data_IF_779543287658
#
_entry.id   IF_779543287658
#
_cell.length_a   1.000
_cell.length_b   1.000
_cell.length_c   1.000
_cell.angle_alpha   90.00
_cell.angle_beta   90.00
_cell.angle_gamma   90.00
#
_symmetry.space_group_name_H-M   'P 1'
#
loop_
_entity.id
_entity.type
_entity.pdbx_description
1 polymer ?
#
# COMPACT_ATOMS: atom_id res chain seq x y z
N UNK A 1 -22.08 -23.24 7.95
CA UNK A 1 -21.75 -21.81 7.40
C UNK A 1 -21.29 -20.84 8.13
N UNK A 2 -21.47 -21.04 9.94
CA UNK A 2 -21.26 -20.30 10.32
C UNK A 2 -19.24 -20.17 10.52
N UNK A 3 -18.11 -20.87 9.91
CA UNK A 3 -17.27 -20.76 10.10
C UNK A 3 -16.95 -19.61 9.10
N UNK A 4 -16.98 -19.79 7.95
CA UNK A 4 -16.99 -18.97 6.76
C UNK A 4 -17.19 -17.45 7.07
N UNK A 5 -18.22 -17.14 7.77
CA UNK A 5 -18.75 -15.73 8.40
C UNK A 5 -17.78 -15.68 9.40
N UNK A 6 -17.30 -16.43 10.23
CA UNK A 6 -16.42 -15.71 11.48
C UNK A 6 -14.66 -15.07 10.61
N UNK A 7 -14.25 -16.21 9.55
CA UNK A 7 -13.20 -15.65 8.66
C UNK A 7 -13.22 -14.58 7.96
N UNK A 8 -14.31 -14.58 7.38
CA UNK A 8 -14.46 -13.29 6.39
C UNK A 8 -14.82 -12.15 7.19
N UNK A 9 -15.40 -12.18 8.24
CA UNK A 9 -15.33 -10.91 9.37
C UNK A 9 -13.96 -10.88 9.95
N UNK A 10 -13.43 -11.44 10.89
CA UNK A 10 -11.83 -11.30 10.90
C UNK A 10 -11.18 -10.48 9.79
N UNK A 11 -11.23 -11.06 8.79
CA UNK A 11 -10.04 -10.22 7.33
C UNK A 11 -10.25 -9.45 6.97
N UNK A 12 -11.88 -8.79 7.34
CA UNK A 12 -12.75 -7.50 7.05
C UNK A 12 -12.47 -6.69 7.96
N UNK A 13 -11.93 -7.11 9.18
CA UNK A 13 -11.75 -6.26 10.66
C UNK A 13 -11.28 -5.11 10.46
N UNK A 14 -11.92 -3.80 10.82
CA UNK A 14 -11.09 -2.62 10.42
C UNK A 14 -10.96 -2.16 12.14
N UNK A 15 -10.38 -2.99 13.04
CA UNK A 15 -9.93 -2.73 14.69
C UNK A 15 -8.71 -2.85 13.99
N UNK A 16 -7.86 -3.47 13.25
CA UNK A 16 -6.18 -3.36 12.72
C UNK A 16 -5.81 -2.17 12.05
N UNK A 17 -4.91 -1.64 12.67
CA UNK A 17 -4.56 -0.41 11.66
C UNK A 17 -4.46 -0.33 9.91
N UNK A 18 -4.22 -2.06 9.47
CA UNK A 18 -4.42 -2.30 8.21
C UNK A 18 -5.56 -3.81 8.10
N UNK A 19 -5.95 -3.56 7.10
CA UNK A 19 -6.69 -4.89 7.31
C UNK A 19 -6.19 -6.33 6.93
N UNK A 20 -6.24 -7.05 7.59
CA UNK A 20 -5.78 -8.24 7.33
C UNK A 20 -6.01 -8.95 5.65
N UNK A 21 -7.08 -8.66 5.17
CA UNK A 21 -7.23 -9.17 3.73
C UNK A 21 -6.51 -8.27 2.70
N UNK A 22 -6.17 -7.51 3.18
CA UNK A 22 -5.02 -6.61 1.92
C UNK A 22 -3.73 -6.67 2.45
N UNK A 23 -3.53 -7.23 3.70
CA UNK A 23 -1.97 -8.28 4.04
C UNK A 23 -1.44 -9.59 3.46
N UNK A 24 -2.52 -10.00 3.02
CA UNK A 24 -2.91 -11.41 2.53
C UNK A 24 -2.53 -11.35 1.25
N UNK A 25 -3.37 -10.36 0.39
CA UNK A 25 -3.31 -9.98 -1.04
C UNK A 25 -1.93 -9.43 -1.29
N UNK A 26 -1.52 -8.23 -0.63
CA UNK A 26 0.25 -8.34 -0.89
C UNK A 26 1.05 -9.21 -1.09
N UNK A 27 1.01 -10.14 0.12
CA UNK A 27 2.19 -11.33 0.36
C UNK A 27 1.78 -11.93 -0.38
N UNK A 28 0.80 -12.77 -1.04
CA UNK A 28 -0.03 -13.31 -2.33
C UNK A 28 0.92 -12.65 -3.66
N UNK A 29 0.91 -11.46 -3.67
CA UNK A 29 1.44 -10.53 -5.20
C UNK A 29 3.16 -10.37 -4.96
N UNK A 30 3.16 -10.28 -3.70
CA UNK A 30 5.19 -10.68 -3.67
C UNK A 30 5.78 -12.06 -3.86
N UNK A 31 5.17 -13.16 -3.35
CA UNK A 31 5.21 -14.12 -3.51
C UNK A 31 5.11 -14.75 -5.01
N UNK A 32 4.12 -14.30 -6.09
CA UNK A 32 3.90 -14.48 -7.16
C UNK A 32 5.20 -13.96 -8.02
N UNK A 33 5.47 -12.26 -7.61
CA UNK A 33 6.83 -11.53 -8.00
C UNK A 33 8.09 -12.27 -7.87
N UNK A 34 7.99 -13.04 -6.61
CA UNK A 34 9.60 -13.54 -6.12
C UNK A 34 9.24 -15.02 -7.07
N UNK A 35 8.16 -15.97 -7.52
CA UNK A 35 8.12 -16.86 -8.22
C UNK A 35 8.68 -16.71 -10.13
N UNK A 36 8.01 -15.57 -10.04
CA UNK A 36 8.31 -15.51 -11.59
C UNK A 36 10.09 -14.53 -12.03
N UNK A 37 11.00 -14.44 -10.86
CA UNK A 37 11.64 -13.40 -10.62
C UNK A 37 11.77 -11.95 -10.93
N UNK A 38 10.62 -11.79 -10.96
CA UNK A 38 10.23 -10.12 -11.28
C UNK A 38 10.42 -8.97 -10.33
N UNK A 39 12.01 -9.32 -9.75
CA UNK A 39 12.57 -8.30 -8.88
C UNK A 39 11.60 -7.21 -8.83
N UNK A 40 11.81 -5.98 -9.88
CA UNK A 40 11.99 -4.87 -9.72
C UNK A 40 9.99 -4.48 -10.03
N UNK A 41 9.26 -5.51 -10.28
CA UNK A 41 7.64 -5.51 -9.72
C UNK A 41 7.15 -5.41 -8.94
N UNK A 42 8.00 -6.39 -7.81
CA UNK A 42 7.65 -6.83 -6.46
C UNK A 42 7.95 -5.41 -5.83
N UNK A 43 9.15 -5.09 -5.87
CA UNK A 43 9.68 -3.77 -5.05
C UNK A 43 8.26 -2.31 -5.87
N UNK A 44 7.77 -2.15 -6.93
CA UNK A 44 7.01 -1.24 -7.45
C UNK A 44 5.69 -1.71 -6.34
N UNK A 45 5.16 -2.86 -6.24
CA UNK A 45 4.18 -3.02 -5.76
C UNK A 45 3.86 -2.67 -4.29
N UNK A 46 5.06 -3.04 -4.00
CA UNK A 46 5.60 -2.93 -2.00
C UNK A 46 5.23 -1.25 -2.06
N UNK A 47 5.94 -0.56 -3.17
CA UNK A 47 5.65 0.72 -3.26
C UNK A 47 4.12 1.69 -3.18
N UNK A 48 3.71 0.91 -3.91
CA UNK A 48 2.46 1.16 -3.80
C UNK A 48 1.39 0.93 -2.60
N UNK A 49 1.49 -0.36 -2.21
CA UNK A 49 0.88 -0.44 -1.02
C UNK A 49 1.71 -0.43 0.16
N UNK A 50 2.52 0.79 0.68
CA UNK A 50 2.93 1.31 1.81
C UNK A 50 2.34 2.68 1.28
N UNK A 51 2.65 3.13 0.40
CA UNK A 51 1.95 4.54 -0.25
C UNK A 51 0.13 4.15 -0.26
N UNK A 52 -0.17 2.87 -0.43
CA UNK A 52 -1.84 3.37 -0.29
C UNK A 52 -1.89 3.35 1.43
N UNK A 53 -1.60 2.57 2.04
CA UNK A 53 -1.80 2.56 3.45
C UNK A 53 -1.25 3.63 4.63
N UNK A 54 -0.25 3.69 4.00
CA UNK A 54 0.64 5.57 4.93
C UNK A 54 -0.95 6.30 4.28
N UNK A 55 -0.84 6.73 3.11
CA UNK A 55 -1.57 8.02 2.81
C UNK A 55 -3.17 7.92 2.76
N UNK A 56 -3.55 6.96 1.77
CA UNK A 56 -4.94 6.85 1.43
C UNK A 56 -5.99 6.07 2.42
N UNK A 57 -5.29 5.29 3.18
CA UNK A 57 -6.28 4.18 4.52
C UNK A 57 -5.93 5.77 5.67
N UNK A 58 -4.85 6.51 5.75
CA UNK A 58 -4.68 7.08 7.13
C UNK A 58 -4.71 8.75 7.16
N UNK A 59 -5.95 8.82 5.47
CA UNK A 59 -5.78 9.90 4.83
C UNK A 59 -6.45 11.33 5.98
N UNK A 60 -7.32 10.52 6.69
CA UNK A 60 -8.27 11.56 7.46
C UNK A 60 -7.35 11.90 8.97
N UNK A 61 -6.48 10.42 9.36
CA UNK A 61 -5.60 10.99 10.28
C UNK A 61 -4.44 12.16 10.28
N UNK A 62 -4.10 12.04 9.20
CA UNK A 62 -3.07 13.23 8.25
C UNK A 62 -3.13 13.77 8.15
N UNK A 63 -4.82 14.69 7.58
CA UNK A 63 -5.87 15.74 7.75
C UNK A 63 -5.69 16.50 9.44
N UNK A 64 -6.10 15.06 9.88
CA UNK A 64 -6.25 15.99 11.50
C UNK A 64 -4.92 16.42 11.87
N UNK A 65 -3.80 16.13 11.75
CA UNK A 65 -2.46 15.99 12.42
C UNK A 65 -1.75 17.19 11.27
N UNK A 66 -2.24 17.50 10.06
CA UNK A 66 -1.54 18.54 9.74
C UNK A 66 -2.21 20.00 9.63
N UNK A 67 -3.62 19.80 10.63
CA UNK A 67 -4.47 20.65 11.41
C UNK A 67 -5.01 22.07 10.01
N UNK A 68 -5.57 21.12 8.85
CA UNK A 68 -6.49 21.54 8.41
C UNK A 68 -5.12 22.09 7.00
N UNK A 69 -3.70 22.31 6.77
CA UNK A 69 -2.76 22.64 5.85
C UNK A 69 -2.91 21.93 4.52
N UNK A 70 -3.45 22.44 3.86
CA UNK A 70 -3.21 21.59 2.53
C UNK A 70 -2.01 21.35 2.61
N UNK A 71 -0.76 22.25 2.12
CA UNK A 71 0.39 22.09 1.90
C UNK A 71 0.98 20.82 2.18
N UNK A 72 0.55 20.42 3.91
CA UNK A 72 1.21 18.85 4.16
C UNK A 72 0.88 18.01 3.05
N UNK A 73 -0.55 18.15 2.71
CA UNK A 73 -1.15 16.79 1.83
C UNK A 73 -1.15 16.81 0.49
N UNK A 74 -0.71 18.09 0.39
CA UNK A 74 0.49 18.32 -0.91
C UNK A 74 1.57 18.03 -1.05
N UNK A 75 2.29 17.63 -0.27
CA UNK A 75 3.79 17.66 -0.17
C UNK A 75 3.89 16.56 -0.19
N UNK A 76 3.00 15.75 1.00
CA UNK A 76 3.03 14.06 1.02
C UNK A 76 2.39 13.17 -0.11
N UNK A 77 1.42 13.81 -0.54
CA UNK A 77 1.10 13.42 -2.11
C UNK A 77 2.05 13.42 -3.46
N UNK A 78 2.78 15.01 -3.39
CA UNK A 78 3.82 15.12 -4.31
C UNK A 78 5.06 13.63 -3.87
N UNK A 79 5.70 13.14 -2.90
CA UNK A 79 6.58 12.88 -2.19
C UNK A 79 5.97 11.31 -2.93
N UNK A 80 5.20 10.83 -2.40
CA UNK A 80 3.94 9.45 -3.15
C UNK A 80 4.36 9.26 -4.78
N UNK A 81 4.21 10.50 -5.31
CA UNK A 81 3.96 10.28 -6.82
C UNK A 81 5.16 9.77 -7.22
N UNK A 82 6.44 11.29 -6.62
CA UNK A 82 8.02 11.14 -6.87
C UNK A 82 8.28 9.74 -6.51
N UNK A 83 7.66 9.03 -5.62
CA UNK A 83 8.33 7.55 -5.29
C UNK A 83 7.68 6.42 -6.46
N UNK A 84 6.56 7.25 -7.18
CA UNK A 84 6.44 5.83 -8.15
C UNK A 84 6.67 6.44 -9.66
N UNK A 85 7.33 7.83 -9.72
CA UNK A 85 8.30 7.84 -10.85
C UNK A 85 9.08 6.88 -10.64
N UNK A 86 10.11 7.38 -9.52
CA UNK A 86 11.10 6.55 -9.27
C UNK A 86 11.53 5.18 -9.29
N UNK A 87 9.78 4.36 -9.03
CA UNK A 87 9.91 3.36 -9.15
C UNK A 87 9.55 2.70 -10.71
N UNK A 88 9.17 3.17 -11.37
CA UNK A 88 8.55 3.16 -13.02
C UNK A 88 10.21 3.62 -13.62
N UNK A 89 10.70 4.13 -13.30
CA UNK A 89 12.16 4.80 -14.12
C UNK A 89 13.20 3.52 -13.88
N UNK A 90 12.95 2.69 -12.55
CA UNK A 90 14.02 1.56 -12.18
C UNK A 90 13.11 0.76 -13.05
N UNK A 91 12.62 0.88 -13.29
CA UNK A 91 11.52 -0.41 -13.60
C UNK A 91 12.27 -0.57 -15.60
N UNK A 92 12.50 0.60 -16.16
CA UNK A 92 13.29 0.82 -17.71
C UNK A 92 14.47 0.92 -17.48
N UNK A 93 15.44 1.21 -16.32
CA UNK A 93 16.83 0.97 -16.00
C UNK A 93 17.18 -0.47 -16.44
N UNK A 94 17.24 -1.04 -17.85
CA UNK A 94 18.14 -1.74 -18.04
C UNK A 94 19.36 -2.40 -17.75
N UNK A 95 19.23 -3.23 -16.55
CA UNK A 95 21.11 -3.63 -16.01
C UNK A 95 22.03 -4.13 -17.24
#
# INVERSE_FOLDING_TARGET
MDFQDSVSAFLSDKSLSVPLSQVLFFTLLMTLCMLFGRHKLGLLISYAFVFFWGFVFNRSYFIDILGNTTLGLYSYTLFGFLMAVLAIIGMFQKN
#
